data_IF_816344404986
#
_entry.id   IF_816344404986
#
_cell.length_a   1.000
_cell.length_b   1.000
_cell.length_c   1.000
_cell.angle_alpha   90.00
_cell.angle_beta   90.00
_cell.angle_gamma   90.00
#
_symmetry.space_group_name_H-M   'P 1'
#
loop_
_entity.id
_entity.type
_entity.pdbx_description
1 polymer ?
#
# COMPACT_ATOMS: atom_id res chain seq x y z
N UNK A 1 28.70 18.30 -1.52
CA UNK A 1 29.10 20.12 -1.17
C UNK A 1 29.88 19.91 0.53
N UNK A 2 30.83 20.65 0.80
CA UNK A 2 30.75 20.39 2.55
C UNK A 2 30.17 22.43 2.43
N UNK A 3 29.70 21.88 3.99
CA UNK A 3 28.96 23.51 4.57
C UNK A 3 29.25 23.95 5.88
N UNK A 4 29.54 25.01 5.92
CA UNK A 4 29.63 25.63 7.73
C UNK A 4 28.17 26.83 7.45
N UNK A 5 27.56 27.14 8.57
CA UNK A 5 26.79 28.09 8.86
C UNK A 5 26.82 28.87 9.88
N UNK A 6 27.05 30.24 10.13
CA UNK A 6 27.00 30.98 10.83
C UNK A 6 25.35 31.87 11.20
N UNK A 7 25.02 32.04 11.93
CA UNK A 7 23.14 32.72 12.14
C UNK A 7 24.17 34.03 13.17
N UNK A 8 23.51 35.01 12.06
CA UNK A 8 23.12 36.64 13.00
C UNK A 8 22.00 36.58 14.23
N UNK A 9 21.88 36.82 15.35
CA UNK A 9 20.52 37.37 16.15
C UNK A 9 19.96 38.64 15.04
N UNK A 10 20.70 39.57 15.76
CA UNK A 10 19.49 40.69 15.24
C UNK A 10 20.86 41.11 13.80
N UNK A 11 19.78 41.82 12.80
CA UNK A 11 20.32 42.33 11.64
C UNK A 11 22.07 42.76 11.76
N UNK A 12 22.91 41.98 11.34
CA UNK A 12 24.48 42.99 11.42
C UNK A 12 24.82 44.19 10.79
N UNK A 13 25.53 44.88 11.06
CA UNK A 13 26.05 46.06 10.59
C UNK A 13 27.00 45.35 9.32
N UNK A 14 27.47 46.54 8.57
CA UNK A 14 28.44 46.12 8.04
C UNK A 14 29.77 46.01 8.04
N UNK A 15 29.93 46.85 9.54
CA UNK A 15 31.25 46.83 10.58
C UNK A 15 31.12 45.91 11.22
N UNK A 16 30.11 45.14 11.57
CA UNK A 16 30.05 43.83 12.70
C UNK A 16 30.67 42.75 11.75
N UNK A 17 30.25 42.78 10.39
CA UNK A 17 30.19 41.80 9.47
C UNK A 17 31.41 41.59 8.78
N UNK A 18 32.31 42.40 8.78
CA UNK A 18 33.69 42.87 8.20
C UNK A 18 34.37 42.04 9.58
N UNK A 19 34.52 42.50 10.83
CA UNK A 19 35.30 42.14 11.69
C UNK A 19 34.69 41.16 12.50
N UNK A 20 33.43 40.19 11.63
CA UNK A 20 33.18 38.88 12.01
C UNK A 20 34.02 38.63 11.03
N UNK A 21 34.19 38.72 9.68
CA UNK A 21 34.93 37.81 8.84
C UNK A 21 36.63 37.95 9.07
N UNK A 22 36.97 39.43 9.75
CA UNK A 22 38.81 39.28 9.54
C UNK A 22 38.95 38.18 11.20
N UNK A 23 38.15 38.73 11.40
CA UNK A 23 38.68 36.90 13.05
C UNK A 23 38.15 35.75 12.94
N UNK A 24 37.19 35.68 12.11
CA UNK A 24 36.36 34.50 12.33
C UNK A 24 36.75 33.38 10.83
N UNK A 25 36.98 34.09 9.81
CA UNK A 25 37.31 33.39 8.73
C UNK A 25 37.68 32.08 8.58
N UNK A 26 39.34 31.76 8.99
CA UNK A 26 39.53 30.74 9.19
C UNK A 26 38.93 29.50 9.62
N UNK A 27 38.55 29.77 11.31
CA UNK A 27 37.59 28.49 11.85
C UNK A 27 36.80 28.56 11.20
N UNK A 28 35.74 28.93 10.09
CA UNK A 28 34.30 28.71 9.53
C UNK A 28 35.09 27.88 8.06
N UNK A 29 36.44 27.86 8.09
CA UNK A 29 37.05 27.54 6.64
C UNK A 29 37.31 26.13 7.08
N UNK A 30 37.59 25.82 8.48
CA UNK A 30 38.01 24.80 8.88
C UNK A 30 37.02 24.14 9.51
N UNK A 31 36.05 24.59 9.67
CA UNK A 31 34.71 23.92 10.23
C UNK A 31 33.87 23.22 9.08
N UNK A 32 33.99 23.75 7.69
CA UNK A 32 33.33 23.20 6.51
C UNK A 32 34.14 22.63 5.86
N UNK A 33 35.56 22.44 6.39
CA UNK A 33 36.41 21.18 5.73
C UNK A 33 36.01 19.73 7.08
N UNK A 34 35.66 20.43 7.80
CA UNK A 34 35.66 18.90 9.20
C UNK A 34 33.89 18.42 8.76
N UNK A 35 33.47 19.67 8.55
CA UNK A 35 31.95 18.76 7.86
C UNK A 35 31.53 17.63 7.05
N UNK A 36 30.59 16.83 7.33
CA UNK A 36 30.50 15.92 6.11
C UNK A 36 29.72 16.53 5.05
N UNK A 37 29.98 15.53 3.89
CA UNK A 37 29.65 16.05 2.62
C UNK A 37 28.12 16.20 2.57
N UNK A 38 27.50 17.02 2.67
CA UNK A 38 26.01 17.83 2.26
C UNK A 38 25.65 17.10 0.64
N UNK A 39 25.11 15.90 0.74
CA UNK A 39 24.59 15.59 -0.75
C UNK A 39 24.04 16.65 -1.67
N UNK A 40 24.21 17.16 -2.26
CA UNK A 40 23.52 18.50 -3.30
C UNK A 40 22.44 17.88 -3.19
N UNK A 41 21.64 18.79 -2.83
CA UNK A 41 20.36 18.87 -2.52
C UNK A 41 20.04 19.52 -4.02
N UNK A 42 19.74 18.71 -5.11
CA UNK A 42 19.86 19.62 -6.23
C UNK A 42 18.51 20.36 -6.07
N UNK A 43 18.41 21.74 -6.55
CA UNK A 43 17.31 22.68 -6.77
C UNK A 43 16.04 22.02 -6.72
N UNK A 44 15.06 22.18 -6.32
CA UNK A 44 14.00 21.48 -6.41
C UNK A 44 13.19 21.13 -8.22
N UNK A 45 13.90 22.22 -9.47
CA UNK A 45 14.18 21.56 -10.38
C UNK A 45 15.22 20.39 -11.18
N UNK A 46 16.03 20.13 -10.66
CA UNK A 46 16.37 19.02 -11.12
C UNK A 46 16.66 17.59 -10.32
N UNK A 47 15.54 16.94 -11.16
CA UNK A 47 14.96 15.64 -10.82
C UNK A 47 16.18 14.93 -12.18
N UNK A 48 16.98 14.21 -12.05
CA UNK A 48 17.97 13.25 -12.71
C UNK A 48 17.04 12.67 -13.45
N UNK A 49 15.84 12.12 -12.71
CA UNK A 49 14.89 11.65 -13.60
C UNK A 49 14.16 12.28 -14.78
N UNK A 50 14.65 12.06 -15.94
CA UNK A 50 14.48 13.02 -16.96
C UNK A 50 12.62 12.57 -17.13
N UNK A 51 11.93 13.48 -16.88
CA UNK A 51 10.60 13.44 -16.71
C UNK A 51 10.17 12.81 -18.49
N UNK A 52 9.25 11.86 -18.28
CA UNK A 52 9.03 11.43 -19.82
C UNK A 52 8.56 12.30 -20.67
N UNK A 53 8.41 12.05 -21.92
CA UNK A 53 7.86 13.50 -22.78
C UNK A 53 6.27 13.30 -22.62
N UNK A 54 6.13 14.70 -22.60
CA UNK A 54 4.20 14.38 -22.15
C UNK A 54 3.64 13.76 -23.66
N UNK A 55 4.02 13.96 -24.66
CA UNK A 55 3.53 13.00 -25.47
C UNK A 55 3.46 11.12 -25.49
N UNK A 56 4.61 10.65 -24.59
CA UNK A 56 5.25 9.78 -23.99
C UNK A 56 4.23 9.26 -22.46
N UNK A 57 3.68 10.37 -21.79
CA UNK A 57 2.96 10.12 -20.53
C UNK A 57 1.47 9.76 -21.63
N UNK A 58 1.33 10.63 -22.17
CA UNK A 58 -0.18 10.80 -22.40
C UNK A 58 -0.47 9.35 -23.12
N UNK A 59 0.29 8.71 -23.99
CA UNK A 59 0.42 7.27 -24.65
C UNK A 59 0.21 6.04 -23.72
N UNK A 60 1.07 6.56 -22.30
CA UNK A 60 0.96 5.36 -21.47
C UNK A 60 -0.19 5.48 -20.92
N UNK A 61 -0.97 6.55 -20.51
CA UNK A 61 -2.10 6.84 -19.78
C UNK A 61 -3.27 6.20 -20.87
N UNK A 62 -3.40 6.60 -22.15
CA UNK A 62 -4.22 5.78 -23.15
C UNK A 62 -4.39 4.30 -23.38
N UNK A 63 -2.89 3.89 -23.08
CA UNK A 63 -2.91 2.20 -23.17
C UNK A 63 -3.08 1.44 -22.16
N UNK A 64 -2.96 2.67 -20.79
CA UNK A 64 -3.82 1.66 -19.65
C UNK A 64 -4.89 1.75 -19.62
N UNK A 65 -5.58 3.11 -20.21
CA UNK A 65 -7.32 3.11 -20.35
C UNK A 65 -7.81 2.05 -21.07
N UNK A 66 -7.08 1.73 -22.34
CA UNK A 66 -7.40 0.89 -23.35
C UNK A 66 -6.56 -0.63 -22.63
N UNK A 67 -6.67 -0.65 -21.80
CA UNK A 67 -6.34 -2.18 -21.57
C UNK A 67 -7.16 -3.03 -21.35
N UNK A 68 -7.52 -4.24 -22.09
CA UNK A 68 -8.92 -5.04 -22.29
C UNK A 68 -9.42 -5.29 -20.53
N UNK A 69 -10.28 -4.73 -20.35
CA UNK A 69 -11.42 -5.33 -19.69
C UNK A 69 -11.44 -6.23 -19.33
N UNK A 70 -11.95 -6.99 -18.66
CA UNK A 70 -12.91 -8.47 -18.74
C UNK A 70 -13.79 -8.39 -19.88
N UNK A 71 -14.40 -9.02 -20.37
CA UNK A 71 -15.58 -8.68 -21.81
C UNK A 71 -16.92 -8.77 -20.70
N UNK A 72 -17.78 -8.33 -21.13
CA UNK A 72 -18.88 -8.08 -20.05
C UNK A 72 -19.50 -9.57 -20.53
N UNK A 73 -18.86 -9.93 -21.32
CA UNK A 73 -19.55 -12.02 -21.50
C UNK A 73 -18.55 -12.58 -20.63
N UNK A 74 -17.58 -12.17 -20.09
CA UNK A 74 -16.48 -13.04 -19.21
C UNK A 74 -17.01 -12.37 -18.07
N UNK A 75 -17.37 -11.27 -17.44
CA UNK A 75 -18.50 -11.12 -16.15
C UNK A 75 -19.50 -11.80 -16.01
N UNK A 76 -20.28 -11.93 -17.16
CA UNK A 76 -21.26 -12.40 -17.10
C UNK A 76 -21.40 -13.89 -16.68
N UNK A 77 -20.35 -14.81 -17.36
CA UNK A 77 -19.88 -16.18 -17.06
C UNK A 77 -19.56 -16.76 -15.95
N UNK A 78 -18.50 -15.60 -15.11
CA UNK A 78 -17.91 -15.73 -13.67
C UNK A 78 -19.12 -15.38 -13.14
N UNK A 79 -20.29 -14.52 -13.10
CA UNK A 79 -21.43 -14.58 -12.25
C UNK A 79 -22.32 -15.34 -11.97
N UNK A 80 -22.32 -15.78 -13.61
CA UNK A 80 -23.36 -17.33 -13.68
C UNK A 80 -22.69 -19.09 -12.55
N UNK A 81 -21.26 -18.77 -13.21
CA UNK A 81 -20.27 -20.06 -11.94
C UNK A 81 -20.65 -19.68 -10.71
N UNK A 82 -20.62 -18.08 -10.27
CA UNK A 82 -20.73 -18.54 -8.80
C UNK A 82 -22.38 -17.95 -8.44
N UNK A 83 -23.57 -17.99 -9.12
CA UNK A 83 -24.65 -18.63 -8.86
C UNK A 83 -24.99 -19.90 -8.69
N UNK A 84 -24.34 -20.57 -9.63
CA UNK A 84 -24.35 -22.15 -9.90
C UNK A 84 -23.28 -22.63 -8.72
N UNK A 85 -22.31 -22.23 -7.75
CA UNK A 85 -21.54 -22.86 -7.25
C UNK A 85 -22.59 -22.41 -5.44
N UNK A 86 -23.37 -21.13 -5.62
CA UNK A 86 -24.03 -20.70 -4.29
C UNK A 86 -25.10 -21.45 -4.21
N UNK A 87 -26.04 -22.18 -5.34
CA UNK A 87 -26.91 -23.34 -5.12
C UNK A 87 -26.68 -24.39 -5.38
N UNK A 88 -25.52 -25.27 -5.54
CA UNK A 88 -24.89 -26.36 -5.18
C UNK A 88 -24.72 -25.99 -3.47
N UNK A 89 -24.52 -25.46 -3.43
CA UNK A 89 -23.62 -25.49 -1.66
C UNK A 89 -24.98 -25.11 -1.23
N UNK A 90 -25.78 -24.31 -1.42
CA UNK A 90 -27.33 -24.43 -0.20
C UNK A 90 -28.13 -25.96 -0.90
N UNK A 91 -28.09 -26.65 -1.99
CA UNK A 91 -28.85 -27.66 -1.88
C UNK A 91 -27.91 -29.01 -0.90
N UNK A 92 -26.20 -28.90 -1.05
CA UNK A 92 -26.19 -30.01 -0.46
C UNK A 92 -26.19 -29.67 1.37
N UNK A 93 -25.99 -28.48 1.61
CA UNK A 93 -26.09 -27.98 2.65
C UNK A 93 -27.80 -28.25 3.19
N UNK A 94 -29.19 -28.56 2.65
CA UNK A 94 -30.38 -28.49 2.82
C UNK A 94 -30.17 -30.24 3.17
N UNK A 95 -29.45 -31.22 1.59
CA UNK A 95 -29.67 -32.63 1.95
C UNK A 95 -28.75 -33.11 3.29
N UNK A 96 -27.82 -32.70 3.55
CA UNK A 96 -27.20 -33.12 4.83
C UNK A 96 -27.73 -32.68 6.03
N UNK A 97 -28.66 -31.70 6.56
CA UNK A 97 -29.44 -31.11 7.45
C UNK A 97 -30.40 -32.53 7.51
N UNK A 98 -30.93 -32.76 6.56
CA UNK A 98 -32.27 -33.58 6.06
C UNK A 98 -31.68 -34.66 6.73
N UNK A 99 -30.47 -35.29 6.55
CA UNK A 99 -30.10 -36.92 6.55
C UNK A 99 -29.54 -36.92 8.48
N UNK A 100 -28.88 -35.73 8.69
CA UNK A 100 -28.61 -35.80 10.27
C UNK A 100 -30.16 -35.92 11.08
N UNK A 101 -30.99 -35.17 10.61
CA UNK A 101 -32.63 -35.40 10.78
C UNK A 101 -33.13 -36.64 11.04
N UNK A 102 -32.67 -37.70 9.86
CA UNK A 102 -33.43 -39.20 10.39
C UNK A 102 -32.44 -39.83 11.03
N UNK A 103 -31.07 -38.99 10.85
CA UNK A 103 -30.46 -40.01 11.97
C UNK A 103 -30.52 -39.63 13.44
N UNK A 104 -30.97 -38.63 13.48
CA UNK A 104 -30.95 -38.40 14.99
C UNK A 104 -32.68 -38.55 15.05
N UNK A 105 -33.65 -38.89 14.15
CA UNK A 105 -34.71 -39.64 14.54
C UNK A 105 -34.53 -40.99 14.55
N UNK A 106 -34.11 -41.98 14.12
CA UNK A 106 -33.55 -43.16 14.43
C UNK A 106 -32.67 -43.35 15.84
N UNK A 107 -31.83 -42.76 15.82
CA UNK A 107 -31.35 -42.88 17.00
C UNK A 107 -32.39 -42.66 18.18
N UNK A 108 -33.35 -41.54 18.19
CA UNK A 108 -34.27 -41.68 19.00
C UNK A 108 -35.08 -42.86 19.61
N UNK A 109 -35.33 -43.31 18.43
CA UNK A 109 -36.29 -44.36 18.13
C UNK A 109 -35.80 -45.63 18.88
N UNK A 110 -34.62 -45.48 18.50
CA UNK A 110 -33.76 -46.85 18.81
C UNK A 110 -33.75 -47.02 20.50
N UNK A 111 -33.32 -45.52 21.23
CA UNK A 111 -33.00 -45.50 22.21
C UNK A 111 -34.40 -45.73 22.68
N UNK A 112 -35.47 -45.33 22.44
CA UNK A 112 -37.00 -45.57 23.33
C UNK A 112 -37.34 -47.03 22.93
N UNK A 113 -36.80 -47.51 21.92
CA UNK A 113 -36.84 -48.86 22.39
C UNK A 113 -36.64 -49.94 23.47
N UNK A 114 -34.50 -48.97 23.56
CA UNK A 114 -33.72 -49.62 24.52
C UNK A 114 -34.84 -49.50 25.91
N UNK A 115 -35.44 -48.70 26.30
CA UNK A 115 -36.05 -47.81 27.76
C UNK A 115 -36.87 -49.02 27.74
N UNK A 116 -37.63 -49.36 26.57
CA UNK A 116 -39.24 -50.11 27.07
C UNK A 116 -38.77 -51.45 27.17
N UNK A 117 -37.65 -52.09 26.30
CA UNK A 117 -37.41 -53.43 26.59
C UNK A 117 -36.89 -53.71 28.27
N UNK A 118 -36.76 -53.17 29.18
CA UNK A 118 -36.64 -53.13 30.13
C UNK A 118 -35.16 -53.25 30.23
N UNK A 119 -34.18 -54.27 31.60
CA UNK A 119 -33.10 -54.75 32.33
C UNK A 119 -33.43 -56.25 31.82
#
# INVERSE_FOLDING_TARGET
MRAARHVFGAEPTDVELYDFLLSRSCELIDRAAESPAVPASRSAGSSTARRPNPKRAARQAAKETNRARPSTAAQASLAAAREETAARASCDRSRRRRQKADEDWARRRQRAKRRHRGR
#
